data_IF_784330036076
#
_entry.id   IF_784330036076
#
_cell.length_a   1.000
_cell.length_b   1.000
_cell.length_c   1.000
_cell.angle_alpha   90.00
_cell.angle_beta   90.00
_cell.angle_gamma   90.00
#
_symmetry.space_group_name_H-M   'P 1'
#
loop_
_entity.id
_entity.type
_entity.pdbx_description
1 polymer ?
#
# COMPACT_ATOMS: atom_id res chain seq x y z
N UNK A 1 -13.82 -4.28 -6.32
CA UNK A 1 -12.52 -3.90 -6.54
C UNK A 1 -11.18 -4.62 -7.22
N UNK A 2 -11.83 -5.90 -7.86
CA UNK A 2 -11.65 -6.78 -9.11
C UNK A 2 -10.68 -5.88 -9.81
N UNK A 3 -11.63 -5.33 -11.02
CA UNK A 3 -10.43 -4.67 -12.17
C UNK A 3 -9.70 -3.48 -11.41
N UNK A 4 -9.42 -2.91 -10.18
CA UNK A 4 -8.63 -2.06 -9.75
C UNK A 4 -7.24 -3.27 -9.54
N UNK A 5 -7.24 -4.08 -9.14
CA UNK A 5 -6.31 -4.65 -8.75
C UNK A 5 -5.81 -5.83 -9.75
N UNK A 6 -6.81 -6.37 -10.60
CA UNK A 6 -6.57 -7.70 -11.57
C UNK A 6 -7.06 -7.30 -13.04
N UNK A 7 -7.01 -5.94 -13.21
CA UNK A 7 -7.22 -5.42 -14.74
C UNK A 7 -6.38 -6.12 -15.94
N UNK A 8 -7.31 -6.11 -16.76
CA UNK A 8 -7.21 -6.84 -17.89
C UNK A 8 -6.46 -5.83 -19.08
N UNK A 9 -7.00 -4.24 -18.75
CA UNK A 9 -6.25 -3.60 -19.42
C UNK A 9 -5.98 -2.23 -18.80
N UNK A 10 -5.41 -1.80 -19.16
CA UNK A 10 -4.89 -0.12 -18.62
C UNK A 10 -4.76 1.33 -19.09
N UNK A 11 -4.88 2.15 -19.02
CA UNK A 11 -4.72 3.46 -19.92
C UNK A 11 -3.90 3.98 -18.71
N UNK A 12 -2.85 4.16 -19.52
CA UNK A 12 -1.55 6.27 -18.89
C UNK A 12 -2.00 7.36 -19.24
N UNK A 13 -2.46 8.10 -18.77
CA UNK A 13 -2.67 9.19 -18.95
C UNK A 13 -1.34 10.26 -18.50
N UNK A 14 -0.95 10.91 -19.43
CA UNK A 14 0.39 12.02 -19.16
C UNK A 14 1.84 11.55 -19.97
N UNK A 15 1.22 10.41 -20.52
CA UNK A 15 2.88 9.77 -20.92
C UNK A 15 3.33 11.14 -21.98
N UNK A 16 4.75 11.09 -22.54
CA UNK A 16 5.42 11.59 -23.62
C UNK A 16 6.29 11.32 -23.76
N UNK A 17 7.47 11.71 -24.80
CA UNK A 17 8.52 11.08 -25.74
C UNK A 17 9.86 12.23 -24.65
N UNK A 18 9.63 12.37 -23.88
CA UNK A 18 10.46 14.21 -23.36
C UNK A 18 11.06 12.46 -22.38
N UNK A 19 12.79 12.60 -22.22
CA UNK A 19 13.04 11.65 -21.25
C UNK A 19 12.61 12.05 -19.82
N UNK A 20 12.36 13.27 -19.46
CA UNK A 20 12.36 13.29 -18.03
C UNK A 20 10.52 13.26 -17.43
N UNK A 21 10.22 12.55 -18.83
CA UNK A 21 8.28 12.17 -18.36
C UNK A 21 8.38 11.40 -17.18
N UNK A 22 7.60 11.47 -16.33
CA UNK A 22 7.23 9.93 -14.77
C UNK A 22 6.61 9.39 -15.71
N UNK A 23 5.33 9.45 -16.15
CA UNK A 23 4.40 8.98 -16.87
C UNK A 23 5.03 7.47 -17.53
N UNK A 24 5.99 7.92 -18.56
CA UNK A 24 7.43 7.09 -18.88
C UNK A 24 7.45 5.62 -18.35
N UNK A 25 7.46 6.35 -16.61
CA UNK A 25 7.85 4.97 -15.56
C UNK A 25 6.98 4.20 -15.55
N UNK A 26 5.81 4.78 -15.03
CA UNK A 26 4.54 3.82 -14.94
C UNK A 26 4.96 2.76 -16.35
N UNK A 27 4.42 2.92 -17.52
CA UNK A 27 4.82 1.79 -18.88
C UNK A 27 5.82 1.02 -18.25
N UNK A 28 7.32 1.85 -18.35
CA UNK A 28 8.24 0.47 -18.16
C UNK A 28 7.87 -0.19 -16.96
N UNK A 29 7.51 0.26 -15.87
CA UNK A 29 7.06 -0.84 -14.47
C UNK A 29 6.16 -1.88 -15.06
N UNK A 30 5.42 -1.45 -15.52
CA UNK A 30 4.22 -2.82 -15.86
C UNK A 30 4.85 -3.50 -16.90
N UNK A 31 6.03 -3.15 -17.80
CA UNK A 31 6.65 -3.99 -19.03
C UNK A 31 7.77 -5.02 -17.88
N UNK A 32 8.55 -4.16 -17.02
CA UNK A 32 9.45 -4.84 -15.94
C UNK A 32 8.43 -5.96 -14.98
N UNK A 33 7.72 -5.76 -14.80
CA UNK A 33 7.35 -6.40 -13.92
C UNK A 33 5.94 -7.33 -15.00
N UNK A 34 5.96 -7.41 -16.28
CA UNK A 34 5.19 -8.45 -16.68
C UNK A 34 3.94 -8.62 -16.97
N UNK A 35 3.25 -7.08 -16.80
CA UNK A 35 2.16 -7.14 -16.81
C UNK A 35 1.48 -7.69 -18.58
N UNK A 36 0.56 -8.46 -18.30
CA UNK A 36 -0.07 -9.22 -19.87
C UNK A 36 -0.66 -8.35 -20.76
N UNK A 37 -1.44 -7.56 -19.89
CA UNK A 37 -2.67 -7.06 -20.74
C UNK A 37 -2.10 -5.63 -21.23
N UNK A 38 -2.82 -5.59 -22.42
CA UNK A 38 -2.62 -3.99 -23.12
C UNK A 38 -2.59 -2.92 -22.18
N UNK A 39 -1.65 -2.13 -22.99
CA UNK A 39 -1.24 -0.72 -21.83
C UNK A 39 -1.53 0.49 -23.34
N UNK A 40 -2.39 1.37 -22.55
CA UNK A 40 -2.75 2.45 -23.99
C UNK A 40 -1.99 3.60 -23.29
N UNK A 41 -1.52 4.66 -23.84
CA UNK A 41 -0.67 5.66 -23.61
C UNK A 41 -1.85 6.78 -24.15
N UNK A 42 -1.91 7.88 -23.43
CA UNK A 42 -2.68 9.09 -23.40
C UNK A 42 -1.37 10.51 -23.32
N UNK A 43 -1.40 11.40 -24.13
CA UNK A 43 0.07 12.00 -24.10
C UNK A 43 -1.05 13.38 -25.16
N UNK A 44 -0.24 14.84 -24.42
CA UNK A 44 -0.51 16.25 -25.33
C UNK A 44 -0.05 15.87 -26.93
N UNK A 45 1.01 15.55 -26.93
CA UNK A 45 1.88 15.62 -28.40
C UNK A 45 1.77 14.15 -29.54
N UNK A 46 0.82 13.40 -28.62
CA UNK A 46 1.13 11.62 -29.04
C UNK A 46 2.76 11.36 -29.38
N UNK A 47 2.77 10.20 -30.53
CA UNK A 47 4.10 9.89 -30.75
C UNK A 47 3.94 8.15 -30.16
N UNK A 48 5.14 8.06 -29.99
CA UNK A 48 5.23 6.45 -29.67
C UNK A 48 6.37 5.82 -28.27
N UNK A 49 6.35 5.35 -27.66
CA UNK A 49 7.41 4.43 -26.45
C UNK A 49 6.97 3.26 -26.42
N UNK A 50 8.10 2.61 -26.34
CA UNK A 50 8.38 1.27 -26.48
C UNK A 50 7.76 0.49 -27.62
N UNK A 51 7.19 1.13 -28.64
CA UNK A 51 6.49 0.46 -30.28
C UNK A 51 5.09 0.57 -29.85
N UNK A 52 4.85 1.25 -28.68
CA UNK A 52 3.42 1.47 -28.65
C UNK A 52 2.99 3.04 -28.62
N UNK A 53 1.95 3.38 -29.41
CA UNK A 53 1.26 4.56 -30.20
C UNK A 53 0.88 5.71 -28.41
N UNK A 54 0.80 6.57 -28.86
CA UNK A 54 0.68 7.54 -27.69
C UNK A 54 -0.53 8.17 -28.54
N UNK A 55 -1.47 8.26 -27.93
CA UNK A 55 -2.90 9.03 -28.20
C UNK A 55 -3.03 10.67 -28.36
N UNK A 56 -3.73 10.88 -28.63
CA UNK A 56 -3.67 12.46 -28.21
C UNK A 56 -4.91 12.60 -27.73
N UNK A 57 -5.91 12.07 -27.84
CA UNK A 57 -6.71 12.36 -27.32
C UNK A 57 -7.72 10.37 -26.86
N UNK A 58 -8.40 10.75 -25.51
CA UNK A 58 -8.89 9.64 -24.69
C UNK A 58 -9.77 8.87 -25.62
N UNK A 59 -10.87 9.83 -26.34
CA UNK A 59 -11.68 9.00 -27.36
C UNK A 59 -10.66 8.37 -28.31
N UNK A 60 -9.89 8.48 -28.94
CA UNK A 60 -9.15 7.62 -30.46
C UNK A 60 -9.23 6.53 -29.93
N UNK A 61 -9.13 5.89 -28.46
CA UNK A 61 -8.61 4.91 -27.76
C UNK A 61 -10.13 3.61 -28.37
N UNK A 62 -10.31 2.77 -29.37
CA UNK A 62 -11.38 2.03 -29.38
C UNK A 62 -11.25 0.44 -28.90
N UNK A 63 -11.30 0.17 -27.90
CA UNK A 63 -10.85 -0.61 -26.47
C UNK A 63 -11.62 -0.50 -25.31
N UNK A 64 -12.13 -1.59 -24.51
CA UNK A 64 -12.54 -1.83 -23.48
C UNK A 64 -11.55 -1.52 -22.34
N UNK A 65 -11.61 -0.19 -21.17
CA UNK A 65 -10.64 -0.37 -20.45
C UNK A 65 -11.19 -0.13 -18.89
N UNK A 66 -10.29 -1.07 -18.59
CA UNK A 66 -10.34 -1.55 -16.85
C UNK A 66 -10.03 -0.13 -16.12
N UNK A 67 -8.74 0.29 -15.87
CA UNK A 67 -8.26 0.90 -15.02
C UNK A 67 -7.70 1.86 -16.12
N UNK A 68 -7.71 3.43 -15.66
CA UNK A 68 -7.01 4.75 -15.81
C UNK A 68 -6.00 5.43 -14.64
N UNK A 69 -5.14 5.40 -15.31
CA UNK A 69 -3.66 6.47 -14.55
C UNK A 69 -3.48 7.25 -14.90
N UNK A 70 -3.83 8.11 -13.86
CA UNK A 70 -3.40 9.84 -14.11
C UNK A 70 -2.77 10.67 -13.40
N UNK A 71 -1.34 10.96 -14.62
CA UNK A 71 -0.06 11.75 -13.93
C UNK A 71 0.06 12.71 -15.06
N UNK A 72 -1.10 13.64 -14.61
CA UNK A 72 -0.92 15.22 -15.56
C UNK A 72 -1.59 15.87 -14.22
N UNK A 73 -1.63 17.59 -14.91
CA UNK A 73 -1.84 18.50 -13.76
C UNK A 73 -3.32 18.44 -13.23
N UNK A 74 -3.51 18.83 -11.84
CA UNK A 74 -4.57 18.73 -11.05
C UNK A 74 -5.67 18.98 -11.71
N UNK A 75 -5.29 20.13 -12.47
CA UNK A 75 -7.01 20.99 -13.14
C UNK A 75 -7.28 20.63 -14.49
N UNK A 76 -6.83 19.69 -15.25
CA UNK A 76 -7.23 19.02 -16.58
C UNK A 76 -7.99 17.40 -15.65
N UNK A 77 -7.82 16.80 -14.31
CA UNK A 77 -8.37 15.90 -14.16
C UNK A 77 -9.49 15.77 -14.03
N UNK A 78 -10.22 16.59 -13.77
CA UNK A 78 -12.01 16.66 -14.42
C UNK A 78 -12.42 16.34 -15.44
N UNK A 79 -12.19 17.05 -16.21
CA UNK A 79 -12.53 16.88 -18.05
C UNK A 79 -11.87 15.70 -18.21
N UNK A 80 -10.26 14.87 -18.11
CA UNK A 80 -10.01 13.44 -18.68
C UNK A 80 -10.95 12.47 -18.09
N UNK A 81 -11.36 12.84 -16.54
CA UNK A 81 -12.43 12.02 -15.88
C UNK A 81 -13.36 12.05 -16.29
N UNK A 82 -14.61 12.90 -17.03
CA UNK A 82 -15.79 12.73 -17.72
C UNK A 82 -15.50 12.04 -18.86
N UNK A 83 -14.43 11.89 -19.61
CA UNK A 83 -14.16 11.18 -21.03
C UNK A 83 -14.39 9.70 -20.27
N UNK A 84 -13.22 9.51 -19.73
CA UNK A 84 -13.39 8.03 -18.91
C UNK A 84 -14.61 7.39 -18.58
N UNK A 85 -15.52 8.20 -18.20
CA UNK A 85 -16.38 7.52 -17.73
C UNK A 85 -17.78 6.88 -18.79
N UNK A 86 -17.49 8.54 -19.96
CA UNK A 86 -18.54 8.26 -20.84
C UNK A 86 -17.89 7.00 -21.68
N UNK A 87 -16.27 6.32 -21.76
CA UNK A 87 -16.09 5.29 -22.22
C UNK A 87 -16.21 4.11 -21.27
N UNK A 88 -17.11 4.28 -19.96
CA UNK A 88 -17.20 2.87 -18.96
C UNK A 88 -16.13 2.56 -18.03
N UNK A 89 -15.49 3.43 -17.91
CA UNK A 89 -14.07 2.85 -17.34
C UNK A 89 -14.66 3.33 -15.66
N UNK A 90 -14.56 2.32 -15.07
CA UNK A 90 -14.70 2.45 -13.55
C UNK A 90 -13.84 2.57 -12.41
N UNK A 91 -12.58 2.61 -12.43
CA UNK A 91 -11.86 2.68 -11.25
C UNK A 91 -10.39 3.51 -12.01
N UNK A 92 -10.30 4.81 -11.72
CA UNK A 92 -9.20 5.54 -11.81
C UNK A 92 -7.98 5.34 -10.77
N UNK A 93 -6.80 5.93 -11.21
CA UNK A 93 -5.46 6.28 -9.86
C UNK A 93 -5.22 7.38 -9.98
N UNK A 94 -5.66 8.69 -9.23
CA UNK A 94 -4.55 9.75 -9.51
C UNK A 94 -3.40 9.64 -8.45
N UNK A 95 -2.26 9.82 -9.37
CA UNK A 95 -0.87 9.92 -8.63
C UNK A 95 -0.35 11.28 -8.75
N UNK A 96 -0.91 12.57 -9.78
CA UNK A 96 -0.69 13.77 -9.26
C UNK A 96 -1.44 14.36 -8.30
N UNK A 97 -0.29 15.22 -7.48
CA UNK A 97 -0.67 16.72 -6.47
C UNK A 97 -0.94 17.54 -6.94
N UNK A 98 -1.48 18.69 -6.50
CA UNK A 98 -2.03 19.56 -6.49
C UNK A 98 -3.58 20.07 -5.92
N UNK A 99 -3.68 19.38 -4.85
CA UNK A 99 -4.86 19.23 -4.24
C UNK A 99 -4.76 19.75 -3.01
N UNK A 100 -5.82 19.55 -1.61
CA UNK A 100 -5.76 19.41 -0.33
C UNK A 100 -4.91 19.92 0.52
N UNK A 101 -3.59 19.19 -0.06
CA UNK A 101 -2.37 19.29 0.30
C UNK A 101 -1.79 20.56 0.28
N UNK A 102 -1.84 21.42 -0.77
CA UNK A 102 -1.54 22.37 -0.93
C UNK A 102 -1.93 23.96 -0.40
N UNK A 103 -3.43 23.74 -0.22
CA UNK A 103 -4.22 24.83 -0.55
C UNK A 103 -5.45 24.38 -0.07
N UNK A 104 -6.36 25.16 0.90
CA UNK A 104 -7.62 24.93 1.01
C UNK A 104 -8.41 25.69 0.25
N UNK A 105 -8.19 26.20 -0.77
CA UNK A 105 -8.55 26.64 -2.06
C UNK A 105 -8.85 25.59 -3.16
N UNK A 106 -8.07 24.54 -3.18
CA UNK A 106 -8.58 23.67 -3.73
C UNK A 106 -9.01 22.47 -3.67
N UNK A 107 -9.65 22.42 -2.23
CA UNK A 107 -10.89 21.76 -2.05
C UNK A 107 -11.99 21.90 -3.05
N UNK A 108 -12.41 22.90 -3.53
CA UNK A 108 -13.51 23.06 -4.64
C UNK A 108 -13.30 21.78 -5.50
N UNK A 109 -11.75 22.07 -6.09
CA UNK A 109 -11.48 21.14 -7.51
C UNK A 109 -11.41 19.62 -6.57
N UNK A 110 -11.39 19.10 -5.68
CA UNK A 110 -11.43 17.61 -5.24
C UNK A 110 -12.95 17.97 -4.97
N UNK A 111 -13.90 18.05 -4.62
CA UNK A 111 -15.44 18.13 -5.05
C UNK A 111 -15.83 17.79 -5.77
N UNK A 112 -15.20 18.62 -7.20
CA UNK A 112 -15.72 18.46 -8.56
C UNK A 112 -15.50 17.57 -9.26
N UNK A 113 -13.95 16.74 -8.80
CA UNK A 113 -13.40 15.74 -9.12
C UNK A 113 -14.47 14.17 -8.57
N UNK A 114 -15.02 14.43 -7.28
CA UNK A 114 -15.85 13.46 -6.37
C UNK A 114 -17.23 13.72 -7.18
N UNK A 115 -17.76 14.49 -7.49
CA UNK A 115 -19.08 14.98 -8.10
C UNK A 115 -19.41 13.90 -9.74
N UNK A 116 -18.05 14.11 -10.18
CA UNK A 116 -17.61 13.49 -11.58
C UNK A 116 -18.06 12.32 -11.41
N UNK A 117 -16.75 11.70 -10.62
CA UNK A 117 -16.78 10.40 -10.19
C UNK A 117 -17.88 9.65 -9.76
N UNK A 118 -18.52 10.36 -9.12
CA UNK A 118 -20.02 9.61 -8.33
C UNK A 118 -21.28 9.74 -9.52
N UNK A 119 -21.01 10.43 -10.42
CA UNK A 119 -21.72 10.66 -11.70
C UNK A 119 -21.68 9.90 -12.44
N UNK A 120 -20.07 10.11 -12.98
CA UNK A 120 -20.36 8.29 -13.92
C UNK A 120 -19.42 6.99 -13.41
N UNK A 121 -19.81 6.60 -12.25
CA UNK A 121 -19.62 5.57 -11.21
C UNK A 121 -18.33 5.14 -11.38
N UNK A 122 -17.61 6.12 -11.33
CA UNK A 122 -16.08 6.38 -11.49
C UNK A 122 -15.42 5.63 -9.41
N UNK A 123 -14.51 4.51 -8.92
CA UNK A 123 -13.72 4.49 -7.79
C UNK A 123 -12.63 4.87 -8.07
N UNK A 124 -11.81 5.76 -7.16
CA UNK A 124 -10.92 6.90 -7.44
C UNK A 124 -9.99 6.15 -6.23
N UNK A 125 -9.12 5.87 -6.63
CA UNK A 125 -7.54 5.63 -5.98
C UNK A 125 -6.60 7.24 -5.69
N UNK A 126 -5.81 7.66 -4.63
CA UNK A 126 -5.91 8.95 -4.38
C UNK A 126 -6.89 10.36 -4.23
N UNK A 127 -6.22 11.12 -4.53
CA UNK A 127 -5.57 11.80 -5.17
C UNK A 127 -4.09 11.77 -4.62
N UNK A 128 -3.10 12.63 -5.38
CA UNK A 128 -1.71 12.43 -4.41
C UNK A 128 -1.07 11.62 -3.82
N UNK A 129 -0.66 10.08 -4.81
CA UNK A 129 -0.25 8.91 -4.35
C UNK A 129 0.80 8.20 -5.22
N UNK A 130 1.42 7.06 -4.31
CA UNK A 130 2.43 6.58 -5.14
C UNK A 130 1.67 5.75 -5.91
N UNK A 131 0.37 5.35 -6.30
CA UNK A 131 -0.15 4.42 -6.48
C UNK A 131 -0.35 2.73 -5.84
N UNK A 132 -1.30 1.83 -6.99
CA UNK A 132 -1.06 0.80 -6.46
C UNK A 132 0.07 -0.58 -7.47
N UNK A 133 0.63 -1.50 -6.53
CA UNK A 133 0.93 -2.58 -6.68
C UNK A 133 0.36 -4.23 -6.36
N UNK A 134 -0.03 -4.88 -7.46
CA UNK A 134 -0.16 -6.24 -7.31
C UNK A 134 0.96 -6.99 -7.97
N UNK A 135 1.67 -8.03 -7.02
CA UNK A 135 2.88 -8.43 -8.13
C UNK A 135 2.75 -9.78 -8.57
N UNK A 136 1.12 -10.47 -8.07
CA UNK A 136 0.63 -11.42 -8.73
C UNK A 136 0.19 -11.53 -9.77
N UNK A 137 0.28 -10.13 -10.93
CA UNK A 137 -0.23 -9.78 -12.49
C UNK A 137 0.29 -8.87 -13.17
N UNK A 138 2.09 -8.43 -12.31
CA UNK A 138 2.84 -7.58 -12.80
C UNK A 138 1.49 -5.89 -12.96
N UNK A 139 1.16 -5.61 -12.39
CA UNK A 139 0.37 -4.53 -12.30
C UNK A 139 1.37 -3.49 -11.08
N UNK A 140 1.90 -2.98 -11.68
CA UNK A 140 2.67 -2.03 -11.21
C UNK A 140 2.78 -0.57 -11.73
N UNK A 141 1.84 0.02 -10.50
CA UNK A 141 1.66 1.68 -11.63
C UNK A 141 2.56 2.90 -11.13
N UNK A 142 3.60 2.27 -9.50
CA UNK A 142 4.31 4.06 -9.44
C UNK A 142 4.77 4.51 -10.63
N UNK A 143 5.03 6.07 -10.33
CA UNK A 143 5.65 6.66 -11.45
C UNK A 143 7.54 6.79 -10.88
N UNK A 144 7.83 6.03 -10.09
CA UNK A 144 8.86 6.20 -9.98
C UNK A 144 9.52 4.32 -10.41
N UNK A 145 10.55 4.61 -10.92
CA UNK A 145 11.92 3.06 -11.43
C UNK A 145 11.31 2.48 -9.91
N UNK A 146 11.13 1.09 -10.41
CA UNK A 146 11.26 -0.09 -9.46
C UNK A 146 11.92 -1.14 -9.94
N UNK A 147 12.92 -1.45 -9.11
CA UNK A 147 13.41 -2.87 -9.38
C UNK A 147 13.02 -4.34 -9.34
N UNK A 148 12.86 -4.89 -9.89
CA UNK A 148 12.29 -6.13 -9.88
C UNK A 148 12.69 -7.14 -9.37
N UNK A 149 14.31 -7.08 -9.51
CA UNK A 149 15.38 -8.13 -8.38
C UNK A 149 15.08 -7.32 -6.88
N UNK A 150 14.81 -6.33 -6.49
CA UNK A 150 15.12 -6.03 -4.92
C UNK A 150 13.70 -6.54 -3.95
N UNK A 151 12.26 -6.70 -5.43
CA UNK A 151 10.74 -6.52 -5.03
C UNK A 151 10.95 -7.93 -4.70
N UNK A 152 10.54 -8.83 -3.37
CA UNK A 152 10.18 -9.84 -3.44
C UNK A 152 8.50 -10.23 -3.52
N UNK A 153 7.75 -11.22 -3.87
CA UNK A 153 6.36 -11.36 -3.72
C UNK A 153 6.33 -12.27 -2.43
N UNK A 154 5.22 -12.06 -1.96
CA UNK A 154 4.76 -12.96 -0.48
C UNK A 154 3.41 -12.54 0.00
N UNK A 155 2.99 -13.42 1.27
CA UNK A 155 1.83 -12.98 1.58
C UNK A 155 1.34 -11.51 2.18
N UNK A 156 2.45 -10.31 2.23
CA UNK A 156 1.81 -10.19 2.76
C UNK A 156 1.14 -8.35 2.13
N UNK A 157 0.01 -7.86 2.36
CA UNK A 157 -0.38 -6.97 1.88
C UNK A 157 -0.31 -5.94 2.51
N UNK A 158 0.11 -4.65 1.87
CA UNK A 158 0.64 -3.34 3.19
C UNK A 158 0.05 -1.68 2.43
N UNK A 159 -0.80 -1.49 3.04
CA UNK A 159 -1.98 -0.24 2.25
C UNK A 159 -1.26 1.32 3.30
N UNK A 160 -0.73 2.13 2.84
CA UNK A 160 -0.21 3.51 3.73
C UNK A 160 -0.93 4.72 2.93
N UNK A 161 -1.35 5.28 3.70
CA UNK A 161 -2.02 6.73 3.30
C UNK A 161 -0.71 7.47 2.60
N UNK A 162 0.80 7.75 3.46
CA UNK A 162 1.58 7.78 2.83
C UNK A 162 2.82 7.43 1.80
N UNK A 163 3.23 8.15 0.49
CA UNK A 163 3.32 7.32 -0.38
C UNK A 163 4.78 6.67 -0.26
N UNK A 164 5.46 8.05 0.62
CA UNK A 164 6.53 7.81 1.36
C UNK A 164 7.19 6.39 1.73
N UNK A 165 6.15 6.33 2.52
CA UNK A 165 6.28 4.85 3.56
C UNK A 165 6.09 4.01 2.87
N UNK A 166 5.37 3.71 1.34
CA UNK A 166 4.93 2.80 0.53
C UNK A 166 6.66 2.41 -0.41
N UNK A 167 7.11 3.41 -0.65
CA UNK A 167 8.65 3.31 -1.04
C UNK A 167 9.64 3.12 -0.02
N UNK A 168 9.75 3.33 1.37
CA UNK A 168 10.84 3.19 2.35
C UNK A 168 10.22 1.20 2.55
N UNK A 169 8.65 0.94 2.56
CA UNK A 169 8.88 -0.17 2.83
C UNK A 169 9.40 -1.01 1.66
N UNK A 170 9.01 -0.68 0.44
CA UNK A 170 9.37 -1.61 -0.63
C UNK A 170 10.69 -1.73 -0.84
N UNK A 171 12.07 -0.61 -0.26
CA UNK A 171 13.39 -0.52 0.02
C UNK A 171 13.52 -1.65 1.17
N UNK A 172 13.50 -1.64 2.38
CA UNK A 172 13.50 -2.39 3.44
C UNK A 172 13.13 -4.08 3.21
N UNK A 173 12.25 -3.92 2.24
CA UNK A 173 11.60 -5.13 2.44
C UNK A 173 12.72 -6.07 1.43
N UNK A 174 13.66 -5.79 0.21
CA UNK A 174 14.66 -6.38 0.36
C UNK A 174 15.73 -6.78 1.45
N UNK A 175 15.91 -5.96 2.06
CA UNK A 175 17.05 -5.91 3.27
C UNK A 175 16.47 -6.88 4.54
N UNK A 176 15.08 -6.74 4.26
CA UNK A 176 14.43 -7.70 5.34
C UNK A 176 14.18 -9.28 5.43
N UNK A 177 13.97 -9.05 4.03
CA UNK A 177 13.69 -10.51 3.63
C UNK A 177 11.93 -11.04 3.44
N UNK A 178 11.46 -9.63 3.76
CA UNK A 178 9.98 -9.73 3.33
C UNK A 178 9.45 -9.14 1.66
N UNK A 179 8.78 -10.38 1.77
CA UNK A 179 8.13 -10.12 0.29
C UNK A 179 6.50 -9.72 0.46
N UNK A 180 6.06 -8.85 -0.77
CA UNK A 180 4.78 -8.33 -0.77
C UNK A 180 3.60 -8.92 -2.01
N UNK A 181 2.40 -9.27 -1.57
CA UNK A 181 1.62 -9.27 -2.89
C UNK A 181 0.92 -7.80 -3.41
N UNK A 182 0.75 -7.39 -2.86
CA UNK A 182 -0.19 -5.85 -3.00
C UNK A 182 0.02 -4.61 -1.76
N UNK A 183 0.63 -3.27 -2.52
CA UNK A 183 1.37 -2.89 -2.30
C UNK A 183 0.31 -1.20 -2.50
N UNK A 184 -0.18 -0.29 -1.77
CA UNK A 184 -1.44 0.51 -1.83
C UNK A 184 -0.87 2.11 -1.52
N UNK A 185 -0.75 2.84 -2.24
CA UNK A 185 -0.41 4.32 -1.67
C UNK A 185 -1.98 4.74 -1.58
N UNK A 186 -2.58 5.25 -0.99
CA UNK A 186 -3.65 5.42 -0.84
C UNK A 186 -3.90 7.58 -0.95
N UNK A 187 -2.69 8.33 -0.47
CA UNK A 187 -2.90 9.53 -0.83
C UNK A 187 -3.72 10.02 0.09
N UNK A 188 -4.54 11.07 -0.54
CA UNK A 188 -5.55 11.83 0.20
C UNK A 188 -7.06 10.92 0.75
N UNK A 189 -7.37 9.83 -0.03
CA UNK A 189 -8.13 8.96 0.66
C UNK A 189 -9.75 10.30 0.04
N UNK A 190 -9.46 10.50 -1.19
CA UNK A 190 -10.88 11.40 -1.85
C UNK A 190 -12.51 10.65 -1.88
N UNK A 191 -11.89 8.85 -2.48
CA UNK A 191 -13.18 8.11 -2.46
C UNK A 191 -12.43 6.91 -1.68
N UNK A 192 -12.00 6.04 -2.44
CA UNK A 192 -11.03 4.54 -1.48
C UNK A 192 -10.59 5.24 -0.27
N UNK A 193 -10.77 4.14 0.80
CA UNK A 193 -10.09 5.15 1.83
C UNK A 193 -9.79 3.31 2.94
N UNK A 194 -9.35 3.45 3.61
CA UNK A 194 -8.47 2.15 4.44
C UNK A 194 -9.82 0.94 4.49
N UNK A 195 -11.01 1.00 5.02
CA UNK A 195 -12.33 0.34 4.76
C UNK A 195 -12.36 -0.41 3.97
N UNK A 196 -12.39 -0.14 2.74
CA UNK A 196 -12.51 -0.69 1.17
C UNK A 196 -11.22 -1.55 0.69
N UNK A 197 -10.26 -0.75 1.12
CA UNK A 197 -9.16 -1.89 1.07
C UNK A 197 -8.92 -2.73 2.18
N UNK A 198 -9.02 -2.92 3.12
CA UNK A 198 -9.37 -3.61 3.94
C UNK A 198 -10.61 -5.48 3.54
N UNK A 199 -11.96 -4.49 3.79
CA UNK A 199 -12.65 -5.50 3.03
C UNK A 199 -12.27 -6.38 1.80
N UNK A 200 -11.16 -5.64 0.58
CA UNK A 200 -11.17 -6.20 -0.26
C UNK A 200 -10.20 -7.51 0.29
N UNK A 201 -8.74 -6.81 1.11
CA UNK A 201 -8.02 -7.62 1.53
C UNK A 201 -8.07 -9.13 2.56
N UNK A 202 -9.55 -8.79 2.99
CA UNK A 202 -10.04 -10.06 4.20
C UNK A 202 -10.09 -10.96 3.30
N UNK A 203 -11.00 -10.85 1.80
CA UNK A 203 -11.21 -11.81 1.20
C UNK A 203 -10.47 -12.28 0.05
N UNK A 204 -9.03 -11.36 -0.29
CA UNK A 204 -8.17 -12.12 -1.13
C UNK A 204 -7.44 -13.33 -0.36
N UNK A 205 -7.39 -14.24 -1.27
CA UNK A 205 -6.57 -15.11 -1.18
C UNK A 205 -4.90 -15.40 -0.71
N UNK A 206 -4.51 -14.01 -1.69
CA UNK A 206 -3.51 -13.76 -1.80
C UNK A 206 -2.41 -13.17 -0.79
N UNK A 207 -3.43 -12.66 -0.12
CA UNK A 207 -2.95 -11.90 1.45
C UNK A 207 -3.02 -12.44 2.39
N UNK A 208 -2.05 -13.35 3.45
CA UNK A 208 -2.22 -13.63 4.43
C UNK A 208 -2.04 -12.49 5.55
N UNK A 209 -1.47 -11.72 5.00
CA UNK A 209 -1.05 -11.02 6.59
C UNK A 209 -1.72 -8.97 5.77
N UNK A 210 -1.95 -8.55 6.80
CA UNK A 210 -2.46 -7.28 6.05
C UNK A 210 -1.56 -5.85 7.01
N UNK A 211 -1.16 -5.52 6.86
CA UNK A 211 -0.35 -4.04 7.02
C UNK A 211 -0.68 -2.60 6.83
N UNK A 212 -1.30 -1.57 7.62
CA UNK A 212 -1.64 -0.51 7.03
C UNK A 212 -1.13 0.71 8.11
N UNK A 213 -0.62 1.24 7.13
CA UNK A 213 -0.37 3.09 7.98
C UNK A 213 -0.95 4.33 7.51
N UNK A 214 -1.50 4.73 8.66
CA UNK A 214 -2.76 5.73 9.03
C UNK A 214 -2.52 6.44 9.61
N UNK A 215 -2.66 7.88 8.90
CA UNK A 215 -2.46 9.23 9.64
C UNK A 215 -3.65 9.86 9.80
N UNK A 216 -4.97 9.38 9.40
CA UNK A 216 -6.08 9.52 9.56
C UNK A 216 -7.08 7.80 9.60
N UNK A 217 -8.19 8.01 10.66
CA UNK A 217 -9.34 6.93 9.97
C UNK A 217 -10.50 7.44 9.47
N UNK A 218 -11.36 7.08 8.47
CA UNK A 218 -12.20 8.04 7.78
C UNK A 218 -13.33 7.62 8.65
N UNK A 219 -13.57 5.73 8.82
CA UNK A 219 -14.58 5.77 9.61
C UNK A 219 -14.22 4.13 10.55
N UNK A 220 -13.70 4.61 11.59
CA UNK A 220 -13.38 3.76 12.81
C UNK A 220 -14.45 2.56 12.89
N UNK A 221 -15.68 2.65 13.20
CA UNK A 221 -16.47 1.96 13.44
C UNK A 221 -16.24 0.65 12.51
N UNK A 222 -16.39 0.81 11.06
CA UNK A 222 -16.40 0.24 10.13
C UNK A 222 -14.63 -0.48 10.15
N UNK A 223 -13.50 0.20 10.31
CA UNK A 223 -12.39 -0.51 10.54
C UNK A 223 -12.64 -1.58 11.33
N UNK A 224 -12.77 -1.12 12.89
CA UNK A 224 -12.94 -2.70 13.83
C UNK A 224 -13.64 -3.51 13.69
N UNK A 225 -14.77 -3.31 13.03
CA UNK A 225 -15.73 -4.27 12.11
C UNK A 225 -15.39 -5.36 11.45
N UNK A 226 -14.70 -4.70 10.03
CA UNK A 226 -13.70 -5.78 8.99
C UNK A 226 -12.54 -6.16 9.84
N UNK A 227 -11.97 -5.94 10.82
CA UNK A 227 -10.93 -6.08 11.25
C UNK A 227 -11.19 -7.25 12.40
N UNK A 228 -12.74 -7.76 13.34
CA UNK A 228 -13.04 -8.70 13.74
C UNK A 228 -13.38 -9.72 12.74
N UNK A 229 -13.87 -9.46 11.29
CA UNK A 229 -14.38 -10.00 10.68
C UNK A 229 -13.63 -11.10 10.06
N UNK A 230 -11.78 -10.85 10.08
CA UNK A 230 -10.85 -11.51 9.85
C UNK A 230 -10.35 -12.51 10.79
N UNK A 231 -9.44 -13.81 10.27
CA UNK A 231 -8.26 -14.37 11.17
C UNK A 231 -7.55 -14.11 10.94
N UNK A 232 -7.15 -13.05 9.46
CA UNK A 232 -5.67 -12.79 9.08
C UNK A 232 -5.12 -11.49 10.04
N UNK A 233 -4.14 -11.46 10.21
CA UNK A 233 -3.59 -10.67 11.16
C UNK A 233 -3.36 -9.46 10.63
N UNK A 234 -4.26 -8.45 11.19
CA UNK A 234 -4.31 -6.64 10.57
C UNK A 234 -3.23 -6.06 11.64
N UNK A 235 -1.86 -5.44 10.86
CA UNK A 235 -1.15 -4.61 11.72
C UNK A 235 -1.16 -3.21 11.15
N UNK A 236 -1.29 -2.18 12.24
CA UNK A 236 -1.13 -0.55 11.99
C UNK A 236 -0.22 -0.31 13.18
N UNK A 237 0.22 0.45 11.42
CA UNK A 237 1.16 2.06 12.22
C UNK A 237 0.54 3.16 11.83
N UNK A 238 0.02 3.99 13.44
CA UNK A 238 -0.51 4.83 13.47
C UNK A 238 -0.02 6.31 13.60
N UNK A 239 0.51 7.34 12.45
CA UNK A 239 0.78 8.32 12.73
C UNK A 239 -0.10 9.43 13.37
N UNK A 240 0.43 10.76 13.55
CA UNK A 240 -0.53 11.87 13.38
C UNK A 240 -1.36 11.59 15.27
N UNK A 241 -0.47 11.35 15.93
CA UNK A 241 -1.13 10.98 17.64
C UNK A 241 -0.76 11.65 18.75
N UNK A 242 -0.07 12.97 18.45
CA UNK A 242 0.07 13.98 19.06
C UNK A 242 0.22 15.38 18.22
N UNK A 243 0.05 16.68 19.35
CA UNK A 243 0.54 18.16 18.49
C UNK A 243 1.03 18.35 18.01
N UNK A 244 2.15 17.88 18.26
CA UNK A 244 3.31 17.92 17.22
C UNK A 244 3.50 17.26 15.95
N UNK A 245 2.84 16.33 16.73
CA UNK A 245 2.72 15.58 14.69
C UNK A 245 1.67 15.92 13.70
N UNK A 246 0.81 16.58 14.67
CA UNK A 246 -0.96 17.34 13.76
C UNK A 246 0.01 18.28 13.04
N UNK A 247 0.87 19.20 13.91
CA UNK A 247 1.19 20.46 13.09
C UNK A 247 2.14 20.31 12.10
N UNK A 248 3.03 19.12 12.09
CA UNK A 248 3.42 18.41 10.64
C UNK A 248 2.78 17.88 9.68
N UNK A 249 1.75 16.89 10.45
CA UNK A 249 0.59 16.42 9.40
C UNK A 249 -0.36 17.46 8.70
N UNK A 250 -0.31 18.91 9.00
CA UNK A 250 -1.33 19.38 8.46
C UNK A 250 -0.92 19.89 7.19
N UNK A 251 0.99 20.01 6.80
CA UNK A 251 0.95 20.48 5.63
C UNK A 251 1.40 19.50 4.86
N UNK A 252 0.66 17.90 4.45
CA UNK A 252 0.70 16.98 3.98
C UNK A 252 -0.71 16.58 3.83
N UNK A 253 -1.03 16.91 4.61
CA UNK A 253 -2.77 15.90 5.35
C UNK A 253 -3.72 17.03 5.75
N UNK A 254 -4.82 16.91 5.09
CA UNK A 254 -6.09 18.16 5.86
C UNK A 254 -6.95 16.74 7.35
N UNK A 255 -6.05 16.20 7.73
CA UNK A 255 -6.97 15.40 8.80
C UNK A 255 -6.10 15.99 10.29
N UNK A 256 -7.69 15.52 10.97
CA UNK A 256 -7.39 16.21 12.69
C UNK A 256 -6.77 15.26 13.24
N UNK A 257 -6.08 15.30 14.11
CA UNK A 257 -5.17 14.15 14.81
C UNK A 257 -6.48 13.98 15.95
N UNK A 258 -6.63 12.08 15.64
CA UNK A 258 -7.68 11.66 16.88
C UNK A 258 -6.52 11.34 18.18
N UNK A 259 -7.46 11.31 19.00
CA UNK A 259 -7.26 10.75 20.74
C UNK A 259 -6.56 9.88 20.33
N UNK A 260 -5.52 8.94 20.72
CA UNK A 260 -4.42 8.21 20.64
C UNK A 260 -4.71 7.27 21.40
N UNK A 261 -5.23 7.34 22.90
CA UNK A 261 -5.56 6.46 23.97
C UNK A 261 -6.94 6.06 23.45
N UNK A 262 -7.65 6.67 22.74
CA UNK A 262 -8.93 6.41 22.08
C UNK A 262 -8.61 5.53 20.90
N UNK A 263 -7.94 5.66 20.25
CA UNK A 263 -7.55 5.39 19.08
C UNK A 263 -7.11 3.43 19.54
N UNK A 264 -5.82 4.04 20.51
CA UNK A 264 -5.22 2.54 20.95
C UNK A 264 -6.22 1.55 21.65
N UNK A 265 -7.40 2.06 22.54
CA UNK A 265 -8.40 1.18 22.81
C UNK A 265 -8.91 0.18 22.04
N UNK A 266 -9.53 1.12 21.05
CA UNK A 266 -9.96 0.75 19.77
C UNK A 266 -9.50 -0.13 19.04
N UNK A 267 -8.36 0.08 18.78
CA UNK A 267 -7.54 -1.26 17.73
C UNK A 267 -7.24 -2.18 18.50
N UNK A 268 -6.81 -2.09 19.87
CA UNK A 268 -6.89 -3.19 20.68
C UNK A 268 -8.38 -4.01 21.08
N UNK A 269 -9.48 -3.35 20.86
CA UNK A 269 -10.23 -4.33 20.91
C UNK A 269 -11.08 -4.80 20.28
N UNK A 270 -10.55 -4.58 18.86
CA UNK A 270 -10.65 -5.26 17.40
C UNK A 270 -9.85 -6.31 17.12
N UNK A 271 -8.58 -6.29 18.38
CA UNK A 271 -7.48 -7.53 17.68
C UNK A 271 -6.47 -6.33 16.57
N UNK A 272 -6.34 -5.98 16.27
CA UNK A 272 -5.36 -4.89 15.78
C UNK A 272 -3.81 -4.66 16.12
N UNK A 273 -3.01 -5.79 15.63
CA UNK A 273 -1.87 -5.00 16.64
C UNK A 273 -1.40 -4.32 16.19
N UNK A 274 -1.34 -3.12 16.71
CA UNK A 274 -0.62 -1.37 17.05
C UNK A 274 0.90 -2.33 17.16
N UNK A 275 1.66 -1.25 15.87
CA UNK A 275 2.96 -0.77 16.21
C UNK A 275 3.28 0.62 16.25
N UNK A 276 4.86 1.49 16.58
CA UNK A 276 5.13 2.71 16.57
C UNK A 276 6.42 3.30 15.66
N UNK A 277 6.90 1.99 15.23
CA UNK A 277 8.12 2.33 13.89
C UNK A 277 7.44 1.36 12.51
N UNK A 278 8.79 2.15 12.38
CA UNK A 278 8.34 1.08 10.27
C UNK A 278 9.38 -0.41 10.65
N UNK A 279 9.91 -0.11 12.16
CA UNK A 279 10.99 -1.57 12.06
C UNK A 279 10.13 -2.18 12.47
N UNK A 280 9.18 -1.84 13.85
CA UNK A 280 8.28 -2.47 14.25
C UNK A 280 7.41 -3.33 13.26
N UNK A 281 6.47 -2.53 12.67
CA UNK A 281 6.18 -3.22 11.53
C UNK A 281 6.83 -4.07 10.27
N UNK A 282 7.95 -4.11 9.82
CA UNK A 282 9.07 -5.23 9.44
C UNK A 282 8.79 -6.37 10.22
N UNK A 283 8.71 -6.18 11.80
CA UNK A 283 9.49 -7.02 12.45
C UNK A 283 7.73 -8.00 12.94
N UNK A 284 6.73 -7.12 12.72
CA UNK A 284 5.65 -7.75 12.84
C UNK A 284 5.74 -9.03 11.36
N UNK A 285 5.39 -8.25 10.43
CA UNK A 285 5.28 -8.92 9.16
C UNK A 285 6.04 -10.19 9.20
N UNK A 286 7.37 -10.60 9.81
CA UNK A 286 7.89 -11.46 10.17
C UNK A 286 7.51 -12.06 11.30
N UNK A 287 7.43 -11.98 12.23
CA UNK A 287 6.51 -12.72 12.89
C UNK A 287 5.09 -13.30 12.72
N UNK A 288 4.34 -12.35 11.92
CA UNK A 288 3.18 -13.40 11.91
C UNK A 288 3.09 -14.44 10.74
N UNK A 289 4.17 -14.42 10.00
CA UNK A 289 4.54 -15.09 9.12
C UNK A 289 5.04 -16.96 9.70
N UNK A 290 5.11 -16.42 10.85
CA UNK A 290 5.67 -17.81 11.71
C UNK A 290 4.63 -18.74 11.98
N UNK A 291 4.60 -19.61 12.31
CA UNK A 291 3.64 -20.65 13.21
C UNK A 291 3.15 -20.24 14.35
N UNK A 292 1.81 -20.23 15.10
CA UNK A 292 1.52 -19.61 16.05
C UNK A 292 2.01 -20.60 17.27
N UNK A 293 2.74 -19.42 18.70
CA UNK A 293 3.00 -20.09 19.78
C UNK A 293 2.26 -20.78 20.30
N UNK A 294 2.68 -22.64 20.51
CA UNK A 294 2.12 -23.20 21.48
C UNK A 294 2.15 -22.45 23.10
N UNK A 295 2.97 -22.42 23.30
CA UNK A 295 3.27 -21.94 24.93
C UNK A 295 4.24 -20.56 25.22
N UNK A 296 4.37 -20.96 26.47
CA UNK A 296 5.18 -19.69 26.49
C UNK A 296 6.96 -20.74 26.91
N UNK A 297 6.77 -21.71 26.56
CA UNK A 297 8.26 -22.32 26.67
C UNK A 297 9.14 -22.03 25.25
N UNK A 298 10.31 -21.22 25.85
CA UNK A 298 11.40 -21.11 24.67
C UNK A 298 13.21 -22.29 24.96
N UNK A 299 13.44 -22.51 23.51
CA UNK A 299 14.75 -22.86 23.75
C UNK A 299 15.22 -21.74 23.20
N UNK A 300 17.14 -21.45 23.31
CA UNK A 300 17.37 -20.79 22.98
C UNK A 300 18.92 -21.68 22.60
N UNK A 301 19.28 -21.24 21.09
CA UNK A 301 20.60 -21.38 20.46
C UNK A 301 21.33 -20.71 20.06
N UNK A 302 22.57 -19.87 20.49
CA UNK A 302 23.30 -19.62 19.71
C UNK A 302 24.88 -19.72 19.76
N UNK A 303 25.47 -19.08 18.85
CA UNK A 303 27.07 -19.25 18.81
C UNK A 303 27.90 -18.59 19.56
N UNK A 304 27.02 -17.11 20.21
CA UNK A 304 27.60 -15.98 21.40
C UNK A 304 26.88 -16.04 22.46
N UNK A 305 27.91 -16.49 23.31
CA UNK A 305 27.10 -16.69 24.79
C UNK A 305 26.75 -15.52 25.42
N UNK A 306 26.93 -13.79 25.14
CA UNK A 306 26.52 -12.63 25.00
C UNK A 306 25.16 -12.66 24.65
N UNK A 307 24.88 -13.07 23.60
CA UNK A 307 23.45 -13.00 22.67
C UNK A 307 22.49 -14.00 23.24
N UNK A 308 23.07 -15.09 23.99
CA UNK A 308 22.57 -15.80 24.18
C UNK A 308 22.20 -15.60 25.95
N UNK A 309 22.68 -14.77 26.37
CA UNK A 309 22.10 -14.22 27.79
C UNK A 309 21.24 -12.88 27.50
N UNK A 310 21.87 -12.45 26.35
CA UNK A 310 19.96 -11.26 26.27
C UNK A 310 19.15 -11.57 25.71
N UNK A 311 18.97 -12.82 24.65
CA UNK A 311 17.88 -13.26 24.55
C UNK A 311 17.25 -14.08 25.80
N UNK A 312 17.91 -14.38 26.75
CA UNK A 312 17.67 -14.77 28.29
C UNK A 312 16.59 -14.19 29.18
N UNK A 313 17.42 -13.01 29.10
CA UNK A 313 16.82 -11.98 29.79
C UNK A 313 15.46 -11.02 29.13
N UNK A 314 15.52 -11.28 27.89
CA UNK A 314 14.18 -10.77 26.84
C UNK A 314 12.96 -11.89 27.38
N UNK A 315 13.49 -12.87 27.17
CA UNK A 315 12.53 -14.16 27.26
C UNK A 315 11.83 -14.28 28.52
N UNK A 316 12.34 -13.72 29.82
CA UNK A 316 11.89 -13.33 31.15
C UNK A 316 11.57 -12.39 31.31
N UNK A 317 12.13 -11.07 30.51
CA UNK A 317 11.37 -10.50 30.64
C UNK A 317 9.53 -10.01 29.99
N UNK A 318 9.43 -11.07 28.95
CA UNK A 318 8.62 -10.52 28.49
C UNK A 318 7.30 -12.16 28.90
N UNK A 319 7.63 -12.66 29.86
CA UNK A 319 7.20 -14.18 30.59
C UNK A 319 7.24 -14.99 29.98
N UNK A 320 7.94 -15.46 28.81
CA UNK A 320 8.83 -16.64 28.81
C UNK A 320 9.43 -17.31 29.41
N UNK A 321 9.52 -18.31 29.41
CA UNK A 321 10.30 -19.90 30.12
C UNK A 321 11.09 -20.59 29.24
N UNK A 322 12.33 -20.64 29.83
CA UNK A 322 13.49 -21.22 29.05
C UNK A 322 13.79 -22.63 29.34
N UNK A 323 13.01 -23.94 28.92
CA UNK A 323 13.31 -24.97 28.97
C UNK A 323 14.61 -25.02 29.03
N UNK A 324 15.47 -26.20 29.74
CA UNK A 324 16.81 -27.04 29.79
C UNK A 324 16.47 -28.21 28.37
N UNK A 325 17.85 -28.01 27.04
CA UNK A 325 17.85 -29.42 26.69
C UNK A 325 17.65 -30.41 27.44
N UNK A 326 17.23 -31.05 26.34
CA UNK A 326 17.23 -32.77 27.08
C UNK A 326 18.41 -33.34 26.95
N UNK A 327 19.39 -34.28 28.14
CA UNK A 327 20.45 -34.82 27.95
C UNK A 327 20.71 -35.34 26.66
N UNK A 328 19.51 -36.32 26.24
CA UNK A 328 19.69 -36.76 24.53
C UNK A 328 20.41 -36.00 23.47
N UNK A 329 19.57 -34.82 23.56
CA UNK A 329 20.03 -33.91 22.44
C UNK A 329 21.18 -33.14 22.80
N UNK A 330 21.59 -32.88 24.23
CA UNK A 330 23.29 -32.68 23.90
C UNK A 330 24.21 -33.08 23.91
N UNK A 331 23.75 -35.00 23.98
CA UNK A 331 24.85 -35.88 23.38
C UNK A 331 24.79 -35.92 22.15
N UNK A 332 23.53 -35.78 21.37
CA UNK A 332 23.76 -35.50 19.85
C UNK A 332 24.57 -34.37 19.30
N UNK A 333 24.22 -33.33 19.59
CA UNK A 333 25.37 -31.84 19.34
C UNK A 333 26.99 -31.93 19.84
N UNK A 334 27.25 -32.58 21.04
CA UNK A 334 29.11 -33.17 20.88
C UNK A 334 29.02 -33.67 20.51
N UNK A 335 28.75 -34.53 19.60
CA UNK A 335 28.99 -35.41 18.79
C UNK A 335 29.49 -34.95 17.07
N UNK A 336 28.71 -34.53 16.77
CA UNK A 336 29.11 -33.92 16.03
C UNK A 336 29.68 -32.65 15.42
#
# INVERSE_FOLDING_TARGET
MKKLFYPESIMVVGVSNTPTNLGKNIVENLERFHFEGPIYLVGKQGGRLNGRKIYTRIEEIDASIDLVVFLIPAFYIPEALELCGQKGIHYAVIESGGFSEFADENKRLESNILAIARKQRIRLVGPNCISIINLENGLVLPFVPLDQKRIKSGPISFVAQSGGVVNYSVRLSSCENIGFTKLVSMGNKLDLNENDYLEFLISDPGTKIIGLYLESVSNGRRLMDLARSTKKPVIVLKSNTHTASNQIARFHTAALAGDDKVTSSALSQAGIHRVFTLQELMNAFKIFNLPLIKGANLAIMSRSGGGAVMAADAAQRYGFRIIPFSKSFLKHVRQG
#
